data_IF_147730324111
#
_entry.id   IF_147730324111
#
_cell.length_a   1.000
_cell.length_b   1.000
_cell.length_c   1.000
_cell.angle_alpha   90.00
_cell.angle_beta   90.00
_cell.angle_gamma   90.00
#
_symmetry.space_group_name_H-M   'P 1'
#
loop_
_entity.id
_entity.type
_entity.pdbx_description
1 polymer ?
#
# COMPACT_ATOMS: atom_id res chain seq x y z
N UNK A 1 -6.66 8.53 16.92
CA UNK A 1 -6.48 8.55 16.77
C UNK A 1 -6.26 8.60 16.81
N UNK A 2 -6.00 8.34 16.76
CA UNK A 2 -5.40 8.74 16.50
C UNK A 2 -5.56 9.35 16.79
N UNK A 3 -5.96 9.19 16.69
CA UNK A 3 -6.00 10.51 16.23
C UNK A 3 -6.20 10.07 17.60
N UNK A 4 -6.07 9.77 18.58
CA UNK A 4 -6.32 10.17 19.09
C UNK A 4 -5.43 10.19 19.27
N UNK A 5 -4.64 10.09 19.34
CA UNK A 5 -3.53 9.96 19.50
C UNK A 5 -3.05 10.97 20.12
N UNK A 6 -2.92 11.25 20.51
CA UNK A 6 -2.54 12.37 20.55
C UNK A 6 -1.72 12.53 20.69
N UNK A 7 -0.73 13.13 20.06
CA UNK A 7 -0.55 13.53 20.24
C UNK A 7 0.67 13.31 19.72
N UNK A 8 1.46 13.11 19.81
CA UNK A 8 3.10 13.14 19.40
C UNK A 8 3.46 12.72 18.20
N UNK A 9 4.39 13.46 18.00
CA UNK A 9 4.68 13.54 16.34
C UNK A 9 5.48 11.80 16.01
N UNK A 10 6.31 11.32 17.18
CA UNK A 10 6.60 10.12 17.00
C UNK A 10 5.43 8.89 16.82
N UNK A 11 4.46 9.52 17.57
CA UNK A 11 3.23 8.28 17.60
C UNK A 11 2.90 8.82 16.09
N UNK A 12 2.36 9.30 15.60
CA UNK A 12 2.41 10.02 13.68
C UNK A 12 3.32 8.95 12.85
N UNK A 13 4.36 9.57 12.75
CA UNK A 13 5.22 8.46 12.21
C UNK A 13 5.11 7.41 12.48
N UNK A 14 5.24 6.71 13.51
CA UNK A 14 5.28 4.92 13.63
C UNK A 14 3.71 4.66 13.50
N UNK A 15 2.63 5.42 13.39
CA UNK A 15 1.44 4.66 12.88
C UNK A 15 1.41 5.16 11.30
N UNK A 16 2.08 5.95 10.73
CA UNK A 16 2.14 5.85 9.27
C UNK A 16 2.83 4.76 8.55
N UNK A 17 4.27 3.84 9.27
CA UNK A 17 5.07 2.52 9.06
C UNK A 17 4.48 1.92 9.31
N UNK A 18 3.42 1.93 9.95
CA UNK A 18 2.27 0.44 10.54
C UNK A 18 1.73 0.38 9.68
N UNK A 19 0.84 1.69 9.09
CA UNK A 19 -0.09 1.34 8.56
C UNK A 19 0.38 0.66 6.95
N UNK A 20 1.79 1.93 6.63
CA UNK A 20 2.64 0.91 5.73
C UNK A 20 2.48 -0.16 5.41
N UNK A 21 2.53 -0.87 6.27
CA UNK A 21 3.11 -2.36 6.27
C UNK A 21 1.81 -3.41 6.65
N UNK A 22 1.03 -2.75 7.11
CA UNK A 22 -0.42 -3.17 6.81
C UNK A 22 -1.13 -3.53 5.77
N UNK A 23 -0.73 -2.19 4.64
CA UNK A 23 -1.13 -2.22 3.32
C UNK A 23 -0.45 -2.96 2.29
N UNK A 24 0.84 -3.57 2.82
CA UNK A 24 1.85 -3.80 1.61
C UNK A 24 1.38 -5.52 1.67
N UNK A 25 1.43 -5.75 2.75
CA UNK A 25 0.76 -7.18 3.57
C UNK A 25 -0.20 -7.66 2.99
N UNK A 26 -1.72 -6.77 2.79
CA UNK A 26 -2.65 -6.93 2.43
C UNK A 26 -2.51 -7.14 1.22
N UNK A 27 -1.99 -6.42 0.26
CA UNK A 27 -1.51 -6.16 -1.20
C UNK A 27 -1.54 -7.47 -1.68
N UNK A 28 -0.07 -7.55 -1.12
CA UNK A 28 0.92 -9.05 -1.68
C UNK A 28 0.27 -9.83 -1.48
N UNK A 29 -1.26 -10.30 -0.44
CA UNK A 29 -1.42 -11.26 -0.43
C UNK A 29 -2.84 -11.43 -0.95
N UNK A 30 -2.95 -10.33 -2.35
CA UNK A 30 -3.85 -10.82 -2.79
C UNK A 30 -3.62 -11.38 -4.47
N UNK A 31 -4.37 -12.71 -5.11
CA UNK A 31 -3.67 -13.69 -6.55
C UNK A 31 -3.29 -12.65 -7.42
N UNK A 32 -2.43 -12.67 -8.15
CA UNK A 32 -1.63 -12.37 -8.97
C UNK A 32 -0.65 -10.77 -8.70
N UNK A 33 -0.34 -10.50 -7.51
CA UNK A 33 0.39 -9.47 -7.07
C UNK A 33 1.80 -10.32 -6.76
N UNK A 34 3.00 -10.02 -7.36
CA UNK A 34 4.05 -10.62 -7.20
C UNK A 34 4.77 -9.76 -6.09
N UNK A 35 5.05 -8.96 -5.90
CA UNK A 35 5.27 -8.16 -5.12
C UNK A 35 4.88 -6.56 -4.76
N UNK A 36 5.53 -5.71 -3.61
CA UNK A 36 5.52 -4.22 -3.75
C UNK A 36 6.59 -4.06 -4.92
N UNK A 37 6.80 -2.71 -5.12
CA UNK A 37 7.50 -2.11 -5.99
C UNK A 37 8.01 -0.67 -5.58
N UNK A 38 9.48 -0.46 -5.83
CA UNK A 38 9.62 1.27 -5.68
C UNK A 38 8.67 2.05 -7.20
N UNK A 39 8.39 3.19 -6.64
CA UNK A 39 8.00 4.14 -7.56
C UNK A 39 8.95 4.22 -8.77
N UNK A 40 8.97 4.30 -9.60
CA UNK A 40 9.78 4.18 -10.88
C UNK A 40 11.29 4.96 -10.97
N UNK A 41 11.18 5.64 -9.49
CA UNK A 41 12.47 6.22 -9.77
C UNK A 41 12.80 7.07 -11.10
N UNK A 42 14.11 7.92 -10.63
CA UNK A 42 14.98 8.79 -11.82
C UNK A 42 15.06 8.20 -13.26
N UNK A 43 15.45 6.52 -13.12
CA UNK A 43 15.63 5.81 -14.02
C UNK A 43 14.50 5.23 -14.78
N UNK A 44 13.17 5.18 -14.31
CA UNK A 44 11.95 4.94 -14.95
C UNK A 44 12.09 3.45 -14.61
N UNK A 45 12.75 2.96 -13.86
CA UNK A 45 13.20 1.35 -13.65
C UNK A 45 12.25 1.00 -12.24
N UNK A 46 11.04 0.58 -12.00
CA UNK A 46 10.82 0.11 -10.73
C UNK A 46 11.65 -1.14 -10.26
N UNK A 47 11.87 -1.58 -8.97
CA UNK A 47 12.34 -2.42 -8.77
C UNK A 47 11.20 -3.25 -7.80
N UNK A 48 11.83 -4.35 -7.56
CA UNK A 48 10.93 -5.42 -6.35
C UNK A 48 11.29 -5.40 -5.36
N UNK A 49 10.76 -5.13 -4.41
CA UNK A 49 11.07 -5.13 -2.72
C UNK A 49 11.17 -6.09 -2.39
N UNK A 50 12.07 -6.28 -1.61
CA UNK A 50 12.54 -7.78 -0.78
C UNK A 50 11.09 -7.42 0.53
N UNK A 51 10.71 -8.63 0.72
CA UNK A 51 9.75 -8.61 1.76
C UNK A 51 9.34 -7.94 2.84
N UNK A 52 11.15 -7.71 3.72
CA UNK A 52 11.25 -7.45 4.59
C UNK A 52 11.07 -5.23 4.19
N UNK A 53 11.00 -4.95 3.30
CA UNK A 53 11.45 -3.69 2.73
C UNK A 53 10.29 -3.10 1.59
N UNK A 54 8.41 -4.29 1.92
CA UNK A 54 7.62 -3.87 1.31
C UNK A 54 7.11 -2.51 1.23
N UNK A 55 7.06 -2.09 2.80
CA UNK A 55 6.31 -0.81 3.57
C UNK A 55 6.88 0.50 2.18
N UNK A 56 7.91 -0.05 1.24
CA UNK A 56 8.67 0.96 0.91
C UNK A 56 7.50 1.92 -0.16
N UNK A 57 7.14 0.70 -0.95
CA UNK A 57 6.34 0.61 -1.92
C UNK A 57 4.77 1.03 -1.65
N UNK A 58 4.68 1.58 -0.44
CA UNK A 58 3.45 2.23 0.09
C UNK A 58 3.68 3.58 0.79
N UNK A 59 2.94 4.49 -0.09
CA UNK A 59 2.76 5.71 0.79
C UNK A 59 1.69 5.82 1.46
N UNK A 60 1.47 6.86 2.15
CA UNK A 60 0.37 6.65 3.41
C UNK A 60 0.51 8.97 3.45
N UNK A 61 -0.35 9.51 3.33
CA UNK A 61 -0.64 10.55 3.55
C UNK A 61 -2.21 10.63 4.36
N UNK A 62 -1.72 11.38 5.42
CA UNK A 62 -2.78 11.69 6.39
C UNK A 62 -3.82 12.88 5.62
N UNK A 63 -4.97 12.94 5.88
CA UNK A 63 -5.87 14.08 5.38
C UNK A 63 -6.92 14.48 6.43
N UNK A 64 -7.76 15.50 6.29
CA UNK A 64 -8.72 15.29 6.95
C UNK A 64 -9.70 14.58 7.40
N UNK A 65 -10.01 14.05 6.37
CA UNK A 65 -11.06 13.16 6.03
C UNK A 65 -10.43 11.70 6.22
N UNK A 66 -9.65 11.65 6.35
CA UNK A 66 -8.92 10.00 6.47
C UNK A 66 -7.56 10.14 5.63
N UNK A 67 -7.20 8.15 5.50
CA UNK A 67 -5.91 8.38 4.97
C UNK A 67 -6.02 7.92 3.37
N UNK A 68 -4.97 8.69 2.93
CA UNK A 68 -4.77 8.34 1.62
C UNK A 68 -3.30 7.24 1.70
N UNK A 69 -3.76 6.06 0.79
CA UNK A 69 -2.85 5.29 0.28
C UNK A 69 -2.45 5.10 -1.08
N UNK A 70 -1.37 5.01 -1.42
CA UNK A 70 -0.59 4.39 -2.69
C UNK A 70 -0.16 3.45 -2.88
N UNK A 71 -0.23 2.79 -3.26
CA UNK A 71 0.55 1.17 -3.72
C UNK A 71 1.27 1.07 -4.87
N UNK A 72 2.85 1.02 -5.04
CA UNK A 72 3.26 0.41 -5.92
C UNK A 72 3.58 -1.11 -6.27
N UNK A 73 3.03 -1.67 -7.04
CA UNK A 73 3.14 -3.02 -7.14
C UNK A 73 3.26 -3.62 -8.32
N UNK A 74 3.87 -5.15 -8.47
CA UNK A 74 4.44 -5.59 -9.51
C UNK A 74 3.13 -6.79 -9.81
N UNK A 75 2.91 -7.09 -11.44
CA UNK A 75 2.24 -8.21 -11.16
C UNK A 75 1.88 -9.11 -11.84
N UNK A 76 1.64 -10.39 -12.08
CA UNK A 76 2.07 -11.57 -12.98
C UNK A 76 1.30 -10.96 -14.02
N UNK A 77 1.95 -11.64 -15.46
CA UNK A 77 1.46 -11.49 -16.66
C UNK A 77 0.34 -12.41 -16.81
N UNK A 78 -0.59 -11.69 -17.58
CA UNK A 78 -1.73 -12.23 -17.82
C UNK A 78 -2.95 -12.01 -16.89
N UNK A 79 -2.82 -11.19 -16.01
CA UNK A 79 -3.54 -10.92 -14.55
C UNK A 79 -4.24 -9.86 -15.17
N UNK A 80 -5.57 -10.06 -14.69
CA UNK A 80 -6.62 -8.89 -15.22
C UNK A 80 -6.22 -7.61 -14.19
N UNK A 81 -5.70 -6.27 -14.91
CA UNK A 81 -5.48 -5.67 -14.10
C UNK A 81 -6.53 -5.09 -12.98
N UNK A 82 -7.67 -4.48 -14.00
CA UNK A 82 -8.71 -3.94 -13.50
C UNK A 82 -9.15 -4.77 -11.84
N UNK A 83 -9.39 -6.08 -12.10
CA UNK A 83 -9.87 -7.14 -11.47
C UNK A 83 -9.21 -6.89 -10.40
N UNK A 84 -7.54 -6.92 -10.71
CA UNK A 84 -7.01 -7.04 -9.41
C UNK A 84 -7.01 -5.72 -8.15
N UNK A 85 -6.79 -4.80 -9.15
CA UNK A 85 -6.87 -3.28 -8.78
C UNK A 85 -8.04 -3.04 -7.53
N UNK A 86 -9.49 -4.00 -7.97
CA UNK A 86 -10.53 -3.38 -7.41
C UNK A 86 -10.08 -4.49 -5.93
N UNK A 87 -9.73 -5.85 -5.97
CA UNK A 87 -9.72 -6.66 -4.96
C UNK A 87 -8.54 -5.96 -4.59
N UNK A 88 -7.84 -5.21 -4.44
CA UNK A 88 -6.35 -4.85 -3.88
C UNK A 88 -7.00 -3.57 -3.04
N UNK A 89 -8.13 -2.71 -3.56
CA UNK A 89 -8.73 -1.85 -2.91
C UNK A 89 -9.41 -1.75 -1.60
N UNK A 90 -10.06 -2.95 -2.05
CA UNK A 90 -10.91 -3.74 -1.05
C UNK A 90 -10.61 -4.03 -0.03
N UNK A 91 -9.04 -4.84 -0.09
CA UNK A 91 -8.21 -5.86 0.94
C UNK A 91 -7.76 -4.57 1.59
N UNK A 92 -7.10 -4.04 1.32
CA UNK A 92 -6.03 -2.89 1.70
C UNK A 92 -7.20 -1.81 2.36
N UNK A 93 -8.37 -1.30 2.24
CA UNK A 93 -9.31 -0.67 2.96
C UNK A 93 -9.14 -1.29 3.93
N UNK A 94 -9.90 -2.21 4.09
CA UNK A 94 -10.39 -3.52 4.97
C UNK A 94 -9.68 -3.80 6.17
N UNK A 95 -8.17 -3.94 5.65
CA UNK A 95 -7.37 -4.44 6.57
C UNK A 95 -7.03 -3.26 7.54
N UNK A 96 -6.43 -2.12 6.51
CA UNK A 96 -6.51 -0.95 7.54
C UNK A 96 -6.80 -0.16 8.74
N UNK A 97 -8.29 -0.22 8.31
CA UNK A 97 -9.26 0.45 8.59
C UNK A 97 -9.63 -0.67 10.00
N UNK A 98 -9.70 -2.29 9.98
CA UNK A 98 -9.83 -2.99 10.60
C UNK A 98 -8.36 -2.84 12.15
N UNK A 99 -7.67 -2.93 12.00
CA UNK A 99 -6.30 -2.89 12.68
C UNK A 99 -5.76 -1.38 13.00
N UNK A 100 -5.66 -0.31 12.20
CA UNK A 100 -5.79 1.10 12.73
C UNK A 100 -6.83 1.89 13.10
N UNK A 101 -8.46 1.61 13.15
CA UNK A 101 -9.13 2.03 13.48
C UNK A 101 -9.09 3.27 12.72
N UNK A 102 -8.70 3.93 11.98
CA UNK A 102 -8.67 5.29 11.25
C UNK A 102 -9.49 5.19 9.35
N UNK A 103 -9.95 5.63 9.52
CA UNK A 103 -11.14 5.96 8.03
C UNK A 103 -10.00 6.02 6.91
N UNK A 104 -10.29 4.79 5.79
CA UNK A 104 -9.38 5.27 4.71
C UNK A 104 -10.08 5.96 3.40
N UNK A 105 -9.51 6.68 3.06
CA UNK A 105 -10.11 7.55 2.36
C UNK A 105 -10.21 7.70 0.84
N UNK A 106 -9.05 7.12 0.15
CA UNK A 106 -8.40 6.46 -0.46
C UNK A 106 -7.50 5.79 -0.96
N UNK A 107 -7.51 4.39 -1.94
CA UNK A 107 -6.26 3.90 -2.02
C UNK A 107 -6.13 3.87 -3.55
N UNK A 108 -4.92 3.91 -3.85
CA UNK A 108 -4.33 3.95 -5.46
C UNK A 108 -3.87 3.24 -5.32
N UNK A 109 -3.58 1.88 -6.48
CA UNK A 109 -2.85 1.43 -6.97
C UNK A 109 -2.29 1.22 -8.12
N UNK A 110 -0.78 1.48 -8.52
CA UNK A 110 -0.15 1.46 -9.00
C UNK A 110 0.76 0.28 -9.74
N UNK A 111 0.58 -0.09 -11.00
CA UNK A 111 1.09 -1.03 -11.60
C UNK A 111 2.48 -0.95 -12.16
N UNK A 112 3.50 -1.09 -11.63
CA UNK A 112 5.07 -0.29 -11.98
C UNK A 112 5.38 -1.42 -12.76
N UNK A 113 5.30 -2.98 -13.02
CA UNK A 113 5.77 -3.56 -13.66
C UNK A 113 5.09 -4.76 -13.72
N UNK A 114 5.12 -5.46 -15.09
CA UNK A 114 4.52 -6.89 -14.84
C UNK A 114 5.90 -7.99 -15.22
N UNK A 115 5.32 -9.23 -14.43
CA UNK A 115 6.52 -10.39 -14.45
C UNK A 115 6.38 -11.56 -15.23
N UNK A 116 6.81 -12.00 -16.14
CA UNK A 116 6.79 -12.92 -17.15
C UNK A 116 7.77 -13.93 -16.78
N UNK A 117 7.58 -15.23 -16.59
CA UNK A 117 8.04 -16.60 -15.69
C UNK A 117 8.89 -16.70 -16.79
#
# INVERSE_FOLDING_TARGET
>A
MSGKFDNSRGNVKIANSVIAKIAGYAATSCYGVVGMATSGGKDGIAKLLKREMMDRGVKVKLGENGIDISLYIIVEYGTNINAIGEVIRSSVKYRVEEMSGLNVNTVDVNVEGIRVN
#
